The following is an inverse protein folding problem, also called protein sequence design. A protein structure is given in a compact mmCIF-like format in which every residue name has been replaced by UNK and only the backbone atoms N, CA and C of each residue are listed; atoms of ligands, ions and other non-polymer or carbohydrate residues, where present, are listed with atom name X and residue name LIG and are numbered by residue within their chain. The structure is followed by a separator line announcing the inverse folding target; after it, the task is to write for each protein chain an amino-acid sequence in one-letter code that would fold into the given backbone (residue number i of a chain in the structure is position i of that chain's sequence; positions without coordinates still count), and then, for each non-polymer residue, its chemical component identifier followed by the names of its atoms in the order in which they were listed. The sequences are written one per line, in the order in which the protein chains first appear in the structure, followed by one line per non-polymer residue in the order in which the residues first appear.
data_IF_173941424672
#
_entry.id   IF_173941424672
#
_cell.length_a   1.000
_cell.length_b   1.000
_cell.length_c   1.000
_cell.angle_alpha   90.00
_cell.angle_beta   90.00
_cell.angle_gamma   90.00
#
_symmetry.space_group_name_H-M   'P 1'
#
loop_
_entity.id
_entity.type
_entity.pdbx_description
1 polymer ?
#
# COMPACT_ATOMS: atom_id res chain seq x y z
N UNK A 1 -0.28 -26.01 11.11
CA UNK A 1 -1.66 -25.23 10.12
C UNK A 1 -1.81 -24.12 11.30
N UNK A 2 -1.81 -22.77 11.39
CA UNK A 2 -2.19 -22.04 12.17
C UNK A 2 -3.89 -21.80 12.13
N UNK A 3 -4.20 -22.11 13.44
CA UNK A 3 -6.12 -21.70 13.43
C UNK A 3 -6.09 -20.42 12.23
N UNK A 4 -7.13 -20.75 11.33
CA UNK A 4 -8.24 -19.96 11.06
C UNK A 4 -8.30 -18.37 11.84
N UNK A 5 -7.94 -17.27 11.14
CA UNK A 5 -8.17 -16.23 11.65
C UNK A 5 -10.05 -15.68 11.58
N UNK A 6 -10.84 -16.65 12.46
CA UNK A 6 -12.53 -16.34 12.51
C UNK A 6 -12.51 -15.19 12.64
N UNK A 7 -12.75 -14.05 11.77
CA UNK A 7 -13.15 -12.88 11.88
C UNK A 7 -15.10 -12.94 12.20
N UNK A 8 -15.28 -11.91 12.81
CA UNK A 8 -16.10 -11.85 13.34
C UNK A 8 -17.46 -10.88 12.30
N UNK A 9 -18.46 -11.18 12.10
CA UNK A 9 -18.94 -9.78 11.54
C UNK A 9 -19.45 -8.24 12.63
N UNK A 10 -18.67 -8.43 13.48
CA UNK A 10 -18.94 -6.97 13.95
C UNK A 10 -17.06 -6.48 14.04
N UNK A 11 -16.54 -7.48 13.95
CA UNK A 11 -14.80 -6.97 13.11
C UNK A 11 -14.97 -6.14 12.16
N UNK A 12 -15.56 -7.19 11.19
CA UNK A 12 -15.22 -6.84 9.59
C UNK A 12 -16.58 -5.77 9.50
N UNK A 13 -17.52 -5.42 10.62
CA UNK A 13 -18.20 -4.21 9.81
C UNK A 13 -17.21 -3.32 10.43
N UNK A 14 -16.56 -3.00 11.66
CA UNK A 14 -15.87 -2.11 12.25
C UNK A 14 -14.52 -1.68 11.17
N UNK A 15 -13.88 -2.85 10.75
CA UNK A 15 -12.46 -2.69 9.71
C UNK A 15 -13.06 -1.89 8.27
N UNK A 16 -14.22 -2.56 7.91
CA UNK A 16 -15.14 -1.68 6.67
C UNK A 16 -15.63 -0.27 6.79
N UNK A 17 -15.96 0.38 8.37
CA UNK A 17 -16.04 1.81 8.69
C UNK A 17 -14.93 2.45 8.59
N UNK A 18 -13.97 1.86 9.27
CA UNK A 18 -12.62 2.53 9.00
C UNK A 18 -11.70 3.00 8.24
N UNK A 19 -11.99 1.29 7.41
CA UNK A 19 -11.61 1.18 6.18
C UNK A 19 -11.84 2.11 5.19
N UNK A 20 -13.05 2.33 5.08
CA UNK A 20 -13.78 2.95 4.06
C UNK A 20 -14.39 4.47 4.68
N UNK A 21 -15.17 4.04 5.45
CA UNK A 21 -15.65 5.58 5.61
C UNK A 21 -15.03 6.95 6.03
N UNK A 22 -14.20 6.37 7.03
CA UNK A 22 -13.22 7.30 7.11
C UNK A 22 -12.16 8.06 6.03
N UNK A 23 -11.82 7.54 5.37
CA UNK A 23 -10.92 8.31 4.20
C UNK A 23 -12.01 9.09 3.10
N UNK A 24 -13.01 8.64 3.14
CA UNK A 24 -14.51 9.18 1.99
C UNK A 24 -14.94 10.86 3.29
N UNK A 25 -15.05 10.26 4.64
CA UNK A 25 -15.48 11.35 5.30
C UNK A 25 -14.31 12.56 5.36
N UNK A 26 -12.37 12.13 5.42
CA UNK A 26 -11.78 12.94 4.91
C UNK A 26 -11.15 13.04 4.00
N UNK A 27 -12.22 12.65 2.49
CA UNK A 27 -12.29 13.15 1.59
C UNK A 27 -13.28 15.04 1.06
N UNK A 28 -13.71 15.20 2.08
CA UNK A 28 -14.27 16.57 2.62
C UNK A 28 -13.36 17.44 2.88
N UNK A 29 -12.38 17.72 4.02
CA UNK A 29 -11.64 18.57 4.36
C UNK A 29 -10.41 18.69 3.08
N UNK A 30 -10.19 17.75 2.40
CA UNK A 30 -9.02 17.31 1.86
C UNK A 30 -9.42 17.81 -0.03
N UNK A 31 -11.01 18.12 -0.11
CA UNK A 31 -11.33 18.68 -1.06
C UNK A 31 -11.11 20.54 -1.13
N UNK A 32 -11.68 20.66 0.29
CA UNK A 32 -11.28 22.15 0.72
C UNK A 32 -9.74 22.56 0.56
N UNK A 33 -9.12 21.56 0.91
CA UNK A 33 -7.42 21.88 1.11
C UNK A 33 -7.32 21.87 0.13
N UNK A 34 -7.40 21.14 -1.16
CA UNK A 34 -6.91 21.23 -2.88
C UNK A 34 -7.40 22.12 -3.31
N UNK A 35 -8.53 22.91 -3.37
CA UNK A 35 -9.74 23.44 -3.86
C UNK A 35 -8.85 25.89 -3.44
N UNK A 36 -8.02 25.56 -1.95
CA UNK A 36 -7.48 26.54 -1.68
C UNK A 36 -6.23 26.68 -2.26
N UNK A 37 -5.90 25.63 -3.04
CA UNK A 37 -4.40 25.43 -3.27
C UNK A 37 -3.36 24.69 -2.47
N UNK A 38 -3.74 24.57 -1.29
CA UNK A 38 -2.88 23.68 -0.15
C UNK A 38 -2.23 22.53 -0.26
N UNK A 39 -1.22 22.16 0.43
CA UNK A 39 -0.85 20.77 0.05
C UNK A 39 -1.51 20.08 0.48
N UNK A 40 -1.65 18.90 -0.19
CA UNK A 40 -2.64 18.07 0.18
C UNK A 40 -1.87 16.24 0.58
N UNK A 41 -0.57 16.71 0.54
CA UNK A 41 -0.16 15.42 0.47
C UNK A 41 -0.20 14.08 2.03
N UNK A 42 -0.19 15.02 3.28
CA UNK A 42 -0.74 14.66 4.16
C UNK A 42 -1.50 13.71 4.38
N UNK A 43 -2.73 13.85 3.66
CA UNK A 43 -3.92 13.30 3.61
C UNK A 43 -3.73 11.89 3.10
N UNK A 44 -2.97 11.61 1.91
CA UNK A 44 -2.49 10.71 1.50
C UNK A 44 -1.79 10.05 2.30
N UNK A 45 -0.89 10.27 3.21
CA UNK A 45 -0.01 8.96 4.17
C UNK A 45 -1.13 8.86 5.01
N UNK A 46 -1.98 9.79 6.05
CA UNK A 46 -2.65 9.33 6.65
C UNK A 46 -3.68 8.65 6.51
N UNK A 47 -4.27 8.45 5.14
CA UNK A 47 -5.12 7.34 4.51
C UNK A 47 -4.39 5.93 4.53
N UNK A 48 -3.40 5.97 3.87
CA UNK A 48 -2.48 4.57 4.01
C UNK A 48 -2.36 3.99 5.36
N UNK A 49 -2.80 4.50 6.47
CA UNK A 49 -2.56 3.97 8.33
C UNK A 49 -4.03 3.72 8.38
N UNK A 50 -4.83 3.98 7.75
CA UNK A 50 -6.67 3.37 8.33
C UNK A 50 -6.97 2.01 7.72
N UNK A 51 -6.38 1.29 7.01
CA UNK A 51 -7.07 -0.50 6.85
C UNK A 51 -6.50 -1.02 8.30
N UNK A 52 -5.16 -0.97 8.71
CA UNK A 52 -4.49 -1.33 9.48
C UNK A 52 -5.18 -0.74 11.05
N UNK A 53 -5.42 0.41 11.16
CA UNK A 53 -6.29 1.09 12.15
C UNK A 53 -7.30 0.42 12.67
N UNK A 54 -8.40 0.19 11.37
CA UNK A 54 -9.53 -0.99 11.97
C UNK A 54 -9.14 -1.81 12.11
N UNK A 55 -8.55 -2.62 11.81
CA UNK A 55 -8.49 -3.96 12.27
C UNK A 55 -7.45 -3.88 13.36
N UNK A 56 -6.55 -3.28 13.93
CA UNK A 56 -6.06 -3.07 15.30
C UNK A 56 -7.27 -2.25 16.61
N UNK A 57 -8.15 -1.45 15.82
CA UNK A 57 -9.40 -0.94 16.84
C UNK A 57 -9.95 -2.22 17.31
N UNK A 58 -10.31 -3.11 15.81
CA UNK A 58 -11.53 -4.34 16.26
C UNK A 58 -10.92 -5.36 17.08
N UNK A 59 -10.11 -5.87 16.91
CA UNK A 59 -8.93 -7.07 17.90
C UNK A 59 -9.03 -6.32 18.83
N UNK A 60 -8.92 -4.92 19.41
CA UNK A 60 -8.66 -4.64 20.70
C UNK A 60 -9.46 -4.68 21.55
N UNK A 61 -10.76 -4.11 20.75
CA UNK A 61 -12.07 -3.75 21.34
C UNK A 61 -12.66 -5.05 21.26
N UNK A 62 -12.45 -6.10 20.21
CA UNK A 62 -12.85 -7.33 20.61
C UNK A 62 -12.22 -8.25 21.46
N UNK A 63 -11.42 -7.41 22.18
CA UNK A 63 -10.25 -8.15 23.69
C UNK A 63 -9.64 -9.60 23.33
N UNK A 64 -9.26 -9.44 22.24
CA UNK A 64 -8.58 -10.89 21.64
C UNK A 64 -7.30 -11.12 22.25
N UNK A 65 -6.77 -12.29 22.70
CA UNK A 65 -6.04 -12.76 23.68
C UNK A 65 -4.74 -12.16 22.95
N UNK A 66 -4.07 -12.03 23.80
CA UNK A 66 -2.32 -12.49 23.20
C UNK A 66 -1.77 -11.01 22.29
N UNK A 67 -2.53 -10.12 22.31
CA UNK A 67 -2.60 -8.68 21.14
C UNK A 67 -0.85 -8.05 21.85
N UNK A 68 -0.42 -7.98 20.56
CA UNK A 68 0.68 -7.04 21.10
C UNK A 68 0.43 -5.45 20.89
N UNK A 69 0.15 -5.35 22.20
CA UNK A 69 -1.15 -3.93 22.51
C UNK A 69 -0.37 -2.64 22.45
N UNK A 70 1.21 -3.07 22.76
CA UNK A 70 1.69 -1.70 22.84
C UNK A 70 1.87 -0.96 21.60
N UNK A 71 2.04 -2.20 20.05
CA UNK A 71 2.67 -1.88 18.68
C UNK A 71 1.24 -1.24 18.28
N UNK A 72 -0.47 -2.08 18.40
CA UNK A 72 -1.38 -2.19 18.11
C UNK A 72 -1.81 0.06 18.34
N UNK A 73 -1.72 0.17 19.79
CA UNK A 73 -1.66 1.21 20.61
C UNK A 73 -0.74 2.47 19.98
N UNK A 74 0.31 2.33 19.61
CA UNK A 74 1.37 3.12 18.35
C UNK A 74 0.61 3.46 17.68
N UNK A 75 0.44 2.40 16.39
CA UNK A 75 -0.28 2.62 15.12
C UNK A 75 -1.51 3.63 15.09
N UNK A 76 -2.88 2.98 16.23
CA UNK A 76 -3.36 4.12 16.66
C UNK A 76 -3.00 5.63 16.86
N UNK A 77 -2.84 5.84 17.38
CA UNK A 77 -2.17 7.22 17.89
C UNK A 77 -1.10 8.18 16.87
N UNK A 78 -0.41 7.40 15.96
CA UNK A 78 0.04 7.77 14.83
C UNK A 78 -0.77 7.82 13.74
N UNK A 79 -1.68 7.47 13.29
CA UNK A 79 -2.91 7.07 12.51
C UNK A 79 -3.84 8.76 12.91
N UNK A 80 -4.15 8.81 14.08
CA UNK A 80 -4.66 9.97 14.97
C UNK A 80 -3.98 10.97 14.78
N UNK A 81 -2.98 11.21 15.12
CA UNK A 81 -2.02 12.64 15.00
C UNK A 81 -1.94 12.87 13.80
N UNK A 82 -1.48 11.75 12.49
CA UNK A 82 -1.49 12.27 11.25
C UNK A 82 -2.99 12.43 10.41
N UNK A 83 -3.87 12.14 11.27
CA UNK A 83 -5.52 13.01 11.12
C UNK A 83 -5.60 14.28 11.39
N UNK A 84 -5.13 14.48 12.68
CA UNK A 84 -5.31 15.61 13.14
C UNK A 84 -4.49 16.74 12.86
N UNK A 85 -3.58 16.63 11.93
CA UNK A 85 -2.16 17.32 11.18
C UNK A 85 -2.64 17.55 10.13
N UNK A 86 -3.35 16.92 9.39
CA UNK A 86 -4.19 16.79 7.68
C UNK A 86 -5.24 17.44 8.25
N UNK A 87 -6.12 17.90 9.20
CA UNK A 87 -7.03 18.69 10.25
C UNK A 87 -7.04 20.12 10.46
N UNK A 88 -5.84 19.71 11.21
CA UNK A 88 -5.01 21.53 11.39
C UNK A 88 -4.27 22.07 10.01
N UNK A 89 -4.08 21.40 9.18
CA UNK A 89 -3.79 22.00 7.49
C UNK A 89 -4.55 22.70 7.00
N UNK A 90 -6.02 22.22 7.31
CA UNK A 90 -6.59 22.91 6.18
C UNK A 90 -7.31 24.27 6.91
N UNK A 91 -7.02 24.14 8.54
CA UNK A 91 -8.27 25.02 9.55
C UNK A 91 -6.86 26.60 9.43
N UNK A 92 -5.74 25.80 9.39
CA UNK A 92 -4.38 26.91 9.26
C UNK A 92 -3.06 26.41 8.33
N UNK A 93 -3.59 27.00 7.11
CA UNK A 93 -2.58 26.34 5.61
C UNK A 93 -1.00 26.91 6.40
N UNK A 94 0.09 25.98 5.49
CA UNK A 94 1.43 26.42 6.11
C UNK A 94 2.44 25.54 5.81
N UNK A 95 3.60 25.38 5.13
CA UNK A 95 4.40 24.28 4.93
C UNK A 95 4.70 23.19 5.81
N UNK A 96 4.15 23.85 7.33
CA UNK A 96 5.27 23.01 8.38
C UNK A 96 4.21 21.29 8.78
N UNK A 97 3.27 21.51 8.23
CA UNK A 97 2.15 20.46 8.38
C UNK A 97 3.11 19.43 8.12
N UNK A 98 3.13 18.92 6.36
CA UNK A 98 4.13 18.04 5.97
C UNK A 98 5.56 17.85 6.85
N UNK A 99 5.94 18.12 7.07
CA UNK A 99 7.24 18.09 7.83
C UNK A 99 7.26 17.70 8.84
N UNK A 100 5.60 17.64 9.99
CA UNK A 100 5.32 17.75 10.70
C UNK A 100 4.49 16.28 11.06
N UNK A 101 4.11 15.44 10.27
CA UNK A 101 3.28 13.95 9.94
C UNK A 101 4.46 13.78 9.16
N UNK A 102 5.71 14.15 8.77
CA UNK A 102 6.49 13.18 8.50
C UNK A 102 7.60 12.46 10.11
N UNK A 103 7.88 13.56 10.68
CA UNK A 103 8.26 13.02 11.90
C UNK A 103 7.31 12.53 12.77
N UNK A 104 6.03 12.53 12.68
CA UNK A 104 5.43 11.48 13.25
C UNK A 104 5.35 9.86 12.57
N UNK A 105 5.54 9.98 11.07
CA UNK A 105 5.30 8.87 10.75
C UNK A 105 7.06 8.63 11.00
N UNK A 106 8.21 8.96 10.71
CA UNK A 106 9.43 8.40 11.44
C UNK A 106 9.47 8.21 12.52
N UNK A 107 8.83 9.06 13.39
CA UNK A 107 9.16 8.25 15.00
C UNK A 107 8.15 7.39 15.44
N UNK A 108 6.80 7.40 14.81
CA UNK A 108 6.17 5.85 15.30
C UNK A 108 6.52 4.74 14.33
N UNK A 109 7.60 5.13 13.26
CA UNK A 109 8.17 3.66 12.74
C UNK A 109 9.47 3.26 13.53
N UNK A 110 10.27 4.34 13.56
CA UNK A 110 10.90 4.01 14.77
C UNK A 110 10.80 3.25 16.45
N UNK A 111 9.99 4.07 16.93
CA UNK A 111 9.20 3.06 17.93
C UNK A 111 8.36 1.88 17.49
N UNK A 112 7.94 1.91 16.13
CA UNK A 112 7.31 0.83 16.08
C UNK A 112 8.20 -0.50 15.97
N UNK A 113 9.01 -0.44 15.27
CA UNK A 113 10.40 -1.34 15.31
C UNK A 113 10.56 -2.01 16.88
N UNK A 114 10.93 -0.96 17.57
CA UNK A 114 11.06 -1.27 19.14
C UNK A 114 10.20 -1.65 19.70
N UNK A 115 9.05 -1.47 19.50
CA UNK A 115 7.68 -1.97 20.30
C UNK A 115 7.43 -3.47 19.66
N UNK A 116 8.10 -3.32 18.26
CA UNK A 116 7.40 -4.96 17.46
C UNK A 116 8.66 -6.20 18.23
N UNK A 117 10.41 -5.62 18.59
CA UNK A 117 11.63 -6.06 18.29
C UNK A 117 11.15 -6.85 19.91
N UNK A 118 10.66 -6.20 20.75
CA UNK A 118 10.64 -6.16 22.71
C UNK A 118 9.77 -7.00 22.99
N UNK A 119 8.70 -6.69 22.01
CA UNK A 119 7.28 -8.04 22.28
C UNK A 119 7.81 -9.36 22.37
N UNK A 120 7.04 -9.69 22.96
CA UNK A 120 6.55 -11.49 23.30
C UNK A 120 6.53 -12.16 21.72
N UNK A 121 7.47 -12.97 21.41
CA UNK A 121 7.33 -13.81 20.40
C UNK A 121 6.13 -14.68 20.08
N UNK A 122 5.35 -15.00 21.30
CA UNK A 122 4.04 -15.34 20.91
C UNK A 122 2.97 -15.04 20.26
N UNK A 123 3.05 -13.71 20.60
CA UNK A 123 2.24 -12.08 20.64
C UNK A 123 2.45 -12.03 19.21
N UNK A 124 3.48 -11.85 18.45
CA UNK A 124 3.61 -11.59 17.43
C UNK A 124 3.55 -12.08 16.31
N UNK A 125 4.02 -13.29 16.79
CA UNK A 125 3.45 -14.50 16.06
C UNK A 125 1.84 -15.18 15.36
N UNK A 126 0.98 -14.80 16.65
CA UNK A 126 -0.67 -14.91 16.89
C UNK A 126 -0.96 -13.74 15.57
N UNK A 127 -0.68 -13.01 15.64
CA UNK A 127 -1.13 -11.65 14.64
C UNK A 127 -0.06 -11.37 13.41
N UNK A 128 0.46 -12.43 13.11
CA UNK A 128 1.50 -12.41 12.09
C UNK A 128 2.65 -11.51 11.87
N UNK A 129 2.61 -10.86 13.13
CA UNK A 129 4.09 -9.75 12.93
C UNK A 129 4.83 -10.47 12.60
N UNK A 130 5.58 -11.63 12.68
CA UNK A 130 6.80 -12.04 12.84
C UNK A 130 6.82 -12.57 10.98
N UNK A 131 8.82 -12.35 10.98
CA UNK A 131 9.10 -12.78 9.44
C UNK A 131 8.38 -14.27 9.59
N UNK A 132 8.37 -14.88 8.59
CA UNK A 132 7.60 -16.30 8.06
C UNK A 132 8.18 -16.54 6.89
N UNK A 133 8.37 -18.32 6.47
CA UNK A 133 8.87 -18.70 5.38
C UNK A 133 10.33 -18.81 5.09
N UNK A 134 10.92 -19.25 4.14
CA UNK A 134 11.72 -18.55 3.32
C UNK A 134 12.57 -17.60 3.08
N UNK A 135 13.32 -16.72 3.59
CA UNK A 135 13.97 -15.24 3.19
C UNK A 135 14.21 -15.56 1.39
N UNK A 136 14.71 -16.74 1.09
CA UNK A 136 14.75 -16.29 -0.41
C UNK A 136 13.88 -16.18 -1.36
N UNK A 137 12.58 -16.73 -1.12
CA UNK A 137 11.33 -16.32 -1.22
C UNK A 137 10.90 -15.27 -1.57
N UNK A 138 11.08 -14.43 -0.18
CA UNK A 138 10.66 -13.34 -0.11
C UNK A 138 12.00 -12.36 -0.77
N UNK A 139 13.29 -12.74 -1.71
CA UNK A 139 14.03 -11.38 -2.03
C UNK A 139 13.69 -12.24 -3.71
N UNK A 140 13.53 -13.64 -3.55
CA UNK A 140 13.02 -13.05 -5.32
C UNK A 140 11.77 -12.83 -5.40
N UNK A 141 10.59 -12.90 -4.95
CA UNK A 141 9.39 -12.22 -5.27
C UNK A 141 9.80 -10.83 -5.24
N UNK A 142 10.37 -10.34 -4.04
CA UNK A 142 10.62 -8.68 -4.59
C UNK A 142 11.66 -8.65 -5.75
N UNK A 143 13.08 -9.15 -5.64
CA UNK A 143 13.51 -8.74 -7.20
C UNK A 143 12.62 -8.65 -8.28
N UNK A 144 12.00 -10.01 -8.28
CA UNK A 144 11.06 -10.23 -9.69
C UNK A 144 9.97 -9.09 -9.91
N UNK A 145 9.51 -8.55 -8.66
CA UNK A 145 8.91 -7.39 -8.77
C UNK A 145 9.34 -6.25 -9.09
N UNK A 146 10.84 -5.88 -8.69
CA UNK A 146 11.35 -4.53 -9.24
C UNK A 146 11.84 -4.52 -10.87
N UNK A 147 12.43 -5.62 -11.25
CA UNK A 147 12.80 -5.99 -12.70
C UNK A 147 11.16 -5.87 -13.51
N UNK A 148 10.21 -6.51 -13.04
CA UNK A 148 8.85 -6.17 -13.74
C UNK A 148 8.58 -5.05 -13.70
N UNK A 149 8.35 -4.08 -12.58
CA UNK A 149 8.13 -3.06 -13.08
C UNK A 149 9.21 -1.83 -13.71
N UNK A 150 10.58 -2.11 -13.53
CA UNK A 150 11.70 -1.72 -14.02
C UNK A 150 11.30 -2.03 -15.46
N UNK A 151 11.15 -3.02 -15.96
CA UNK A 151 10.55 -2.91 -17.40
C UNK A 151 9.60 -2.58 -17.66
N UNK A 152 8.62 -1.93 -17.01
CA UNK A 152 7.49 -1.57 -17.32
C UNK A 152 7.54 0.01 -17.73
N UNK A 153 8.69 0.32 -16.57
CA UNK A 153 9.27 2.15 -16.86
C UNK A 153 10.04 2.27 -18.04
N UNK A 154 10.71 1.38 -18.40
CA UNK A 154 11.47 1.32 -19.13
C UNK A 154 10.94 1.62 -20.92
N UNK A 155 9.86 0.08 -20.58
CA UNK A 155 9.19 0.28 -22.28
C UNK A 155 8.23 1.46 -22.36
N UNK A 156 7.96 2.16 -20.95
CA UNK A 156 6.86 3.76 -21.39
C UNK A 156 7.67 4.75 -21.78
N UNK A 157 9.15 4.52 -21.34
CA UNK A 157 9.92 5.77 -21.88
C UNK A 157 10.23 5.48 -23.04
N UNK A 158 11.20 4.45 -23.23
CA UNK A 158 10.55 4.33 -24.83
C UNK A 158 10.15 4.39 -25.99
N UNK A 159 8.54 4.06 -25.38
CA UNK A 159 7.21 4.92 -26.36
C UNK A 159 7.37 6.06 -26.59
N UNK A 160 7.64 7.08 -25.33
CA UNK A 160 7.52 8.63 -25.04
C UNK A 160 7.95 9.02 -26.33
N UNK A 161 9.39 8.43 -26.83
CA UNK A 161 9.44 8.88 -28.22
C UNK A 161 10.99 8.97 -27.96
N UNK A 162 11.95 9.32 -29.00
CA UNK A 162 13.89 8.89 -29.41
C UNK A 162 14.33 10.26 -28.07
N UNK A 163 13.66 11.27 -27.96
CA UNK A 163 14.55 12.06 -27.25
C UNK A 163 14.34 12.04 -25.76
N UNK A 164 12.79 11.89 -25.15
CA UNK A 164 12.39 11.30 -24.36
C UNK A 164 13.28 10.44 -23.88
N UNK A 165 13.28 8.90 -24.53
CA UNK A 165 14.42 8.23 -24.49
C UNK A 165 15.71 7.94 -24.36
N UNK A 166 16.30 8.64 -25.09
CA UNK A 166 17.84 9.29 -24.69
C UNK A 166 17.88 10.21 -23.63
N UNK A 167 17.26 10.79 -22.92
CA UNK A 167 17.19 11.90 -21.73
C UNK A 167 17.49 10.60 -21.13
N UNK A 168 16.33 9.99 -20.72
CA UNK A 168 15.90 8.69 -20.13
C UNK A 168 17.44 8.08 -19.69
N UNK A 169 17.66 7.73 -21.02
CA UNK A 169 19.47 6.54 -20.79
C UNK A 169 20.64 7.62 -19.93
N UNK A 170 20.37 8.95 -20.03
CA UNK A 170 21.58 9.93 -20.00
C UNK A 170 21.08 9.96 -18.32
N UNK A 171 20.13 9.63 -17.71
CA UNK A 171 20.15 9.83 -16.46
C UNK A 171 20.56 8.85 -15.70
N UNK A 172 20.21 7.43 -16.14
CA UNK A 172 20.92 6.28 -16.04
C UNK A 172 21.84 5.65 -15.72
N UNK A 173 23.06 6.68 -16.79
CA UNK A 173 23.99 6.67 -17.05
C UNK A 173 24.73 7.83 -15.75
N UNK A 174 24.04 8.67 -14.91
CA UNK A 174 24.50 9.12 -14.06
C UNK A 174 24.39 8.62 -12.45
N UNK A 175 24.94 9.26 -11.68
CA UNK A 175 25.24 8.21 -10.15
C UNK A 175 23.54 8.43 -9.36
N UNK A 176 22.76 9.59 -9.61
CA UNK A 176 21.72 9.82 -9.08
C UNK A 176 20.89 8.71 -8.91
N UNK A 177 20.16 8.09 -9.32
CA UNK A 177 19.81 6.77 -9.49
C UNK A 177 20.23 5.44 -8.45
N UNK A 178 21.37 5.33 -8.37
CA UNK A 178 22.22 4.80 -7.55
C UNK A 178 22.03 5.15 -6.48
N UNK A 179 22.45 6.17 -6.01
CA UNK A 179 22.03 7.52 -5.11
C UNK A 179 20.76 6.74 -4.43
N UNK A 180 19.88 7.42 -5.28
CA UNK A 180 18.46 6.76 -4.75
C UNK A 180 18.12 5.88 -4.05
N UNK A 181 18.60 4.47 -4.62
CA UNK A 181 18.25 3.01 -4.68
C UNK A 181 18.78 3.07 -3.29
N UNK A 182 20.42 3.44 -2.71
CA UNK A 182 20.76 3.07 -1.53
C UNK A 182 19.91 4.01 -0.76
N UNK A 183 19.71 5.10 -0.75
CA UNK A 183 18.64 6.30 0.33
C UNK A 183 17.62 5.03 0.76
N UNK A 184 16.86 4.29 -0.44
CA UNK A 184 15.27 3.46 -0.29
C UNK A 184 15.68 2.58 0.90
N UNK A 185 16.99 1.81 1.12
CA UNK A 185 17.02 1.02 2.39
C UNK A 185 16.95 1.33 3.77
N UNK A 186 17.52 2.58 4.22
CA UNK A 186 17.34 2.78 5.37
C UNK A 186 16.13 3.92 5.41
N UNK A 187 15.12 4.16 4.77
CA UNK A 187 14.19 4.74 4.49
C UNK A 187 12.92 3.82 4.84
N UNK A 188 12.86 2.27 4.59
CA UNK A 188 12.59 1.93 4.79
C UNK A 188 11.45 1.51 6.36
N UNK A 189 13.11 1.41 7.31
CA UNK A 189 13.16 1.19 8.31
C UNK A 189 12.61 2.78 8.87
N UNK A 190 12.49 3.78 8.35
CA UNK A 190 11.78 5.52 9.07
C UNK A 190 10.51 5.16 8.23
N UNK A 191 10.09 4.29 7.44
CA UNK A 191 8.49 4.67 6.68
C UNK A 191 7.76 3.60 6.76
N UNK A 192 7.83 2.18 7.15
CA UNK A 192 7.47 1.19 7.31
C UNK A 192 5.90 1.38 7.69
N UNK A 193 5.57 2.29 8.42
CA UNK A 193 4.10 2.29 9.22
C UNK A 193 2.91 2.33 8.18
N UNK A 194 2.90 3.43 7.70
CA UNK A 194 2.10 3.24 6.38
C UNK A 194 2.03 2.04 5.26
N UNK A 195 3.03 1.72 5.01
CA UNK A 195 2.87 0.38 4.46
C UNK A 195 2.52 -0.77 5.03
N UNK A 196 2.60 -1.22 6.28
CA UNK A 196 2.20 -1.46 6.95
C UNK A 196 1.04 -1.47 7.41
N UNK A 197 0.10 -0.04 7.47
CA UNK A 197 -1.00 0.11 7.19
C UNK A 197 -2.25 -0.31 6.57
N UNK A 198 -1.15 -0.08 5.16
CA UNK A 198 -2.42 -0.84 3.85
C UNK A 198 -2.36 -2.40 4.29
N UNK A 199 -1.06 -3.08 4.39
CA UNK A 199 -1.30 -4.21 3.84
C UNK A 199 -2.01 -4.91 5.23
N UNK A 200 -1.82 -4.56 6.16
CA UNK A 200 -2.17 -5.43 7.20
C UNK A 200 -3.84 -5.51 6.98
N UNK A 201 -4.34 -4.40 6.55
CA UNK A 201 -5.80 -4.41 6.48
C UNK A 201 -6.11 -5.18 5.41
N UNK A 202 -5.43 -5.36 4.25
CA UNK A 202 -6.00 -5.53 2.83
C UNK A 202 -5.94 -7.09 2.68
N UNK A 203 -4.01 -7.34 2.74
CA UNK A 203 -3.28 -8.95 2.49
C UNK A 203 -3.56 -9.80 4.20
N UNK A 204 -3.68 -9.15 4.82
CA UNK A 204 -3.52 -10.03 6.33
C UNK A 204 -4.95 -10.56 6.42
N UNK A 205 -5.89 -9.62 6.67
CA UNK A 205 -7.06 -9.43 7.07
C UNK A 205 -8.47 -9.60 6.26
N UNK A 206 -8.45 -8.74 5.15
CA UNK A 206 -9.19 -8.66 4.11
C UNK A 206 -9.32 -9.50 3.05
N UNK A 207 -8.10 -10.43 2.44
CA UNK A 207 -7.79 -11.61 1.42
C UNK A 207 -8.73 -12.75 1.89
N UNK A 208 -7.69 -13.06 3.26
CA UNK A 208 -8.34 -14.29 3.65
C UNK A 208 -9.89 -14.55 3.75
N UNK A 209 -10.82 -13.55 4.03
CA UNK A 209 -12.01 -13.08 4.67
C UNK A 209 -12.84 -13.66 3.26
N UNK A 210 -12.13 -12.78 1.86
CA UNK A 210 -12.48 -12.74 0.66
C UNK A 210 -12.59 -14.17 0.11
N UNK A 211 -11.43 -14.48 0.45
CA UNK A 211 -10.77 -15.51 -0.67
C UNK A 211 -11.74 -17.14 0.65
N UNK A 212 -11.69 -17.11 1.39
CA UNK A 212 -12.73 -17.98 2.65
C UNK A 212 -14.28 -18.13 1.80
N UNK A 213 -14.73 -16.43 1.30
CA UNK A 213 -16.66 -16.83 0.39
C UNK A 213 -16.74 -16.92 -0.76
N UNK A 214 -15.58 -16.59 -1.46
CA UNK A 214 -15.56 -16.20 -2.81
C UNK A 214 -14.79 -17.21 -3.72
N UNK A 215 -13.67 -17.80 -3.10
CA UNK A 215 -12.45 -18.80 -3.71
C UNK A 215 -11.12 -17.65 -3.80
N UNK A 216 -10.03 -18.63 -3.92
CA UNK A 216 -8.84 -17.60 -4.04
C UNK A 216 -8.92 -16.81 -5.37
N UNK A 217 -9.17 -16.90 -6.37
CA UNK A 217 -9.46 -15.72 -7.63
C UNK A 217 -10.05 -14.95 -7.42
N UNK A 218 -11.41 -15.47 -7.41
CA UNK A 218 -12.61 -14.33 -7.42
C UNK A 218 -12.72 -13.10 -6.13
N UNK A 219 -11.34 -13.69 -4.52
CA UNK A 219 -11.74 -13.36 -3.47
C UNK A 219 -10.52 -12.02 -3.89
N UNK A 220 -9.13 -12.65 -4.75
CA UNK A 220 -7.87 -11.27 -5.03
C UNK A 220 -8.60 -10.75 -6.17
N UNK A 221 -9.23 -10.95 -6.80
CA UNK A 221 -9.99 -9.54 -7.84
C UNK A 221 -10.86 -8.58 -6.94
N UNK A 222 -11.62 -9.11 -6.35
CA UNK A 222 -12.61 -8.35 -5.56
C UNK A 222 -11.81 -7.45 -4.62
N UNK A 223 -10.94 -8.26 -3.66
CA UNK A 223 -9.71 -7.63 -3.32
C UNK A 223 -9.28 -6.13 -4.01
N UNK A 224 -8.80 -6.47 -5.05
CA UNK A 224 -8.03 -5.47 -6.08
C UNK A 224 -9.35 -4.52 -6.52
N UNK A 225 -10.34 -4.71 -6.54
CA UNK A 225 -11.23 -3.77 -6.66
C UNK A 225 -11.78 -2.57 -5.36
N UNK A 226 -11.95 -3.47 -4.42
CA UNK A 226 -12.20 -3.04 -3.22
C UNK A 226 -11.10 -1.80 -2.63
N UNK A 227 -9.86 -2.23 -2.97
CA UNK A 227 -8.23 -1.28 -3.00
C UNK A 227 -8.75 -0.52 -4.20
N UNK A 228 -8.97 -0.48 -4.86
CA UNK A 228 -8.85 0.53 -5.91
C UNK A 228 -10.27 1.54 -5.89
N UNK A 229 -11.42 0.96 -5.34
CA UNK A 229 -12.14 2.15 -5.03
C UNK A 229 -12.43 2.98 -3.71
N UNK A 230 -11.29 1.86 -2.68
CA UNK A 230 -10.80 3.01 -1.99
C UNK A 230 -10.13 4.14 -1.84
N UNK A 231 -9.34 4.56 -3.13
CA UNK A 231 -8.57 5.42 -3.34
C UNK A 231 -9.61 6.55 -4.04
N UNK A 232 -10.60 6.31 -4.04
CA UNK A 232 -11.71 7.31 -4.48
C UNK A 232 -11.50 8.85 -4.36
N UNK A 233 -11.15 9.28 -3.23
CA UNK A 233 -11.09 10.36 -2.26
C UNK A 233 -9.84 11.20 -2.75
N UNK A 234 -8.91 10.49 -2.90
CA UNK A 234 -7.40 10.69 -3.38
C UNK A 234 -7.18 11.01 -4.97
N UNK A 235 -7.90 10.20 -5.60
CA UNK A 235 -8.13 10.30 -7.27
C UNK A 235 -8.94 11.71 -7.74
N UNK A 236 -9.48 11.99 -6.76
CA UNK A 236 -10.84 13.54 -7.02
C UNK A 236 -9.65 14.69 -6.22
N UNK A 237 -8.90 14.67 -5.44
CA UNK A 237 -8.41 15.79 -5.01
C UNK A 237 -7.50 15.55 -4.64
N UNK A 238 -6.43 15.01 -5.02
CA UNK A 238 -4.78 14.67 -4.37
C UNK A 238 -4.34 14.12 -6.07
N UNK A 239 -4.57 13.44 -6.55
CA UNK A 239 -3.51 12.43 -7.64
C UNK A 239 -3.88 13.35 -9.24
N UNK A 240 -5.35 13.41 -9.35
CA UNK A 240 -5.35 13.90 -10.87
C UNK A 240 -6.76 14.42 -10.48
N UNK A 241 -7.06 15.58 -9.91
CA UNK A 241 -8.12 16.38 -9.73
C UNK A 241 -9.07 16.38 -11.28
N UNK A 242 -8.15 17.14 -11.97
CA UNK A 242 -8.45 17.43 -13.36
C UNK A 242 -9.20 16.39 -14.46
N UNK A 243 -8.10 15.52 -14.51
CA UNK A 243 -8.79 13.68 -15.14
C UNK A 243 -9.10 12.89 -13.73
N UNK A 244 -9.67 12.86 -12.96
CA UNK A 244 -10.13 12.08 -11.76
C UNK A 244 -11.06 10.52 -12.56
N UNK A 245 -11.79 10.35 -13.16
CA UNK A 245 -12.74 9.62 -13.75
C UNK A 245 -11.21 8.65 -14.33
N UNK A 246 -10.22 9.09 -15.37
CA UNK A 246 -9.38 8.39 -15.87
C UNK A 246 -8.65 7.96 -14.85
N UNK A 247 -7.90 8.63 -13.65
CA UNK A 247 -6.70 8.23 -12.54
C UNK A 247 -7.68 6.91 -11.86
N UNK A 248 -9.07 7.06 -11.71
CA UNK A 248 -9.96 6.27 -10.62
C UNK A 248 -9.84 4.92 -11.33
N UNK A 249 -10.30 5.13 -12.96
CA UNK A 249 -9.94 4.02 -13.74
C UNK A 249 -8.49 3.18 -13.50
N UNK A 250 -7.63 4.00 -13.80
CA UNK A 250 -6.18 3.33 -13.74
C UNK A 250 -6.28 2.93 -12.55
N UNK A 251 -6.16 3.41 -11.72
CA UNK A 251 -5.90 2.94 -10.18
C UNK A 251 -6.98 1.66 -9.61
N UNK A 252 -7.81 1.41 -10.69
CA UNK A 252 -9.14 0.48 -10.09
C UNK A 252 -7.86 -0.62 -11.18
N UNK A 253 -7.73 -0.78 -12.33
CA UNK A 253 -6.67 -1.56 -13.06
C UNK A 253 -5.25 -1.94 -12.35
N UNK A 254 -4.77 -1.03 -12.22
CA UNK A 254 -3.48 -0.90 -11.14
C UNK A 254 -3.73 -1.58 -9.86
N UNK A 255 -4.56 -1.64 -8.82
CA UNK A 255 -4.83 -2.14 -7.32
C UNK A 255 -5.27 -3.92 -7.90
N UNK A 256 -6.25 -4.21 -8.69
CA UNK A 256 -6.19 -5.16 -9.33
C UNK A 256 -5.29 -6.19 -9.35
N UNK A 257 -4.69 -5.32 -10.31
CA UNK A 257 -3.13 -6.43 -11.37
C UNK A 257 -2.06 -6.69 -10.41
N UNK A 258 -1.71 -5.59 -9.49
CA UNK A 258 -0.91 -5.33 -8.54
C UNK A 258 -1.57 -6.57 -7.28
N UNK A 259 -2.47 -5.88 -6.53
CA UNK A 259 -3.31 -6.90 -5.56
C UNK A 259 -3.29 -8.62 -5.82
N UNK A 260 -3.06 -9.07 -6.77
CA UNK A 260 -2.64 -10.43 -7.29
C UNK A 260 -1.23 -10.84 -6.95
N UNK A 261 -0.51 -9.88 -7.58
CA UNK A 261 0.88 -9.97 -7.24
C UNK A 261 1.75 -9.74 -5.92
N UNK A 262 0.91 -8.84 -5.07
CA UNK A 262 1.47 -9.00 -3.67
C UNK A 262 0.76 -9.98 -2.70
N UNK A 263 -0.75 -10.42 -3.57
CA UNK A 263 -0.82 -12.06 -2.78
C UNK A 263 -0.64 -12.74 -3.52
N UNK A 264 -0.22 -12.82 -4.16
CA UNK A 264 1.50 -14.10 -4.81
C UNK A 264 2.62 -13.91 -3.92
N UNK A 265 3.09 -12.86 -3.84
CA UNK A 265 3.98 -12.93 -3.15
C UNK A 265 3.98 -13.09 -1.28
N UNK A 266 2.70 -12.71 -0.94
CA UNK A 266 2.20 -13.66 0.39
C UNK A 266 1.96 -14.62 0.42
N UNK A 267 1.29 -15.51 -0.35
CA UNK A 267 1.55 -17.11 -0.34
C UNK A 267 2.59 -18.15 -0.41
N UNK A 268 3.43 -17.45 -1.46
CA UNK A 268 4.77 -18.09 -2.22
C UNK A 268 5.78 -17.82 -0.65
N UNK A 269 5.54 -16.43 -0.24
CA UNK A 269 6.43 -16.67 1.28
C UNK A 269 6.07 -17.19 2.30
N UNK A 270 4.92 -17.97 2.37
CA UNK A 270 4.81 -18.26 3.84
C UNK A 270 3.55 -17.53 4.38
N UNK A 271 2.92 -16.75 3.85
CA UNK A 271 1.99 -15.78 4.50
C UNK A 271 2.98 -15.06 5.66
N UNK A 272 3.55 -14.33 5.21
CA UNK A 272 4.84 -13.27 5.62
C UNK A 272 4.27 -11.84 5.22
N UNK A 273 3.65 -11.22 5.85
CA UNK A 273 3.54 -9.60 6.10
C UNK A 273 4.14 -9.00 5.37
N UNK A 274 5.37 -9.43 6.08
CA UNK A 274 6.57 -8.12 5.48
C UNK A 274 7.01 -8.47 4.15
N UNK A 275 6.42 -9.36 3.35
CA UNK A 275 6.77 -9.46 1.76
C UNK A 275 5.97 -8.24 1.21
N UNK A 276 4.62 -8.63 1.51
CA UNK A 276 4.02 -7.37 1.28
C UNK A 276 4.07 -6.06 1.03
N UNK A 277 4.39 -5.45 2.37
CA UNK A 277 4.57 -4.29 3.30
C UNK A 277 6.22 -4.26 1.98
N UNK A 278 7.04 -4.80 1.84
CA UNK A 278 8.26 -4.46 0.99
C UNK A 278 7.53 -4.23 -0.24
N UNK A 279 6.81 -4.81 -1.21
CA UNK A 279 6.55 -4.67 -2.16
C UNK A 279 5.77 -3.50 -2.41
N UNK A 280 4.57 -3.21 -1.62
CA UNK A 280 3.95 -2.21 -1.22
C UNK A 280 5.38 -0.48 -1.20
N UNK A 281 5.96 -1.09 -0.38
CA UNK A 281 7.04 0.24 -0.47
C UNK A 281 7.67 0.23 -1.30
N UNK A 282 8.64 -1.01 -2.00
CA UNK A 282 9.10 -0.59 -3.15
C UNK A 282 8.15 -0.16 -4.73
N UNK A 283 7.04 -0.23 -4.62
CA UNK A 283 6.50 0.39 -5.33
C UNK A 283 5.94 1.57 -5.42
N UNK A 284 5.97 2.36 -3.85
CA UNK A 284 5.58 3.59 -4.21
C UNK A 284 6.75 4.40 -3.94
N UNK A 285 7.75 3.86 -3.71
CA UNK A 285 8.81 4.63 -3.34
C UNK A 285 10.30 4.87 -4.64
N UNK A 286 9.54 3.22 -5.64
CA UNK A 286 10.77 3.00 -6.54
C UNK A 286 11.17 4.31 -8.06
N UNK A 287 9.77 4.91 -7.48
CA UNK A 287 9.50 6.01 -8.87
C UNK A 287 10.60 7.30 -8.67
N UNK A 288 11.14 7.24 -7.51
CA UNK A 288 12.21 8.57 -7.36
C UNK A 288 13.61 7.69 -7.76
N UNK A 289 13.85 6.64 -7.76
CA UNK A 289 14.66 5.97 -8.20
C UNK A 289 14.59 6.04 -10.22
N UNK A 290 13.40 5.46 -10.51
CA UNK A 290 13.39 5.57 -12.25
C UNK A 290 13.02 6.80 -12.67
N UNK A 291 12.64 8.16 -12.02
CA UNK A 291 12.81 9.28 -12.93
C UNK A 291 13.29 10.60 -12.24
N UNK A 292 13.49 10.33 -11.02
CA UNK A 292 14.65 11.10 -10.27
C UNK A 292 13.60 12.08 -9.29
N UNK A 293 12.37 12.20 -9.36
CA UNK A 293 11.37 13.17 -8.51
C UNK A 293 9.96 12.33 -8.26
N UNK A 294 9.54 12.14 -7.32
CA UNK A 294 8.47 11.70 -6.53
C UNK A 294 7.32 12.14 -6.63
N UNK A 295 6.71 13.10 -7.64
CA UNK A 295 5.91 14.53 -7.92
C UNK A 295 4.57 13.15 -8.47
N UNK A 296 3.74 13.06 -7.26
CA UNK A 296 2.42 12.30 -7.23
C UNK A 296 1.18 12.66 -7.51
N UNK A 297 1.05 14.45 -7.45
CA UNK A 297 0.00 14.74 -7.56
C UNK A 297 -0.03 15.48 -8.73
N UNK A 298 -1.75 15.90 -8.53
CA UNK A 298 -1.79 16.91 -9.56
C UNK A 298 -1.16 16.56 -11.16
N UNK A 299 -1.73 15.01 -11.33
CA UNK A 299 -1.03 14.34 -12.66
C UNK A 299 -2.19 14.11 -13.67
N UNK A 300 -2.17 14.22 -14.83
CA UNK A 300 -3.18 14.67 -15.88
C UNK A 300 -3.23 13.12 -17.01
N UNK A 301 -4.48 12.70 -16.91
CA UNK A 301 -4.56 11.02 -17.93
C UNK A 301 -5.23 11.24 -18.91
N UNK A 302 -4.63 11.28 -20.41
CA UNK A 302 -5.71 10.91 -21.08
C UNK A 302 -6.23 8.61 -20.83
N UNK A 303 -7.34 9.18 -21.72
CA UNK A 303 -7.87 7.60 -21.56
C UNK A 303 -7.05 6.76 -22.38
N UNK A 304 -5.99 7.48 -23.33
CA UNK A 304 -4.88 5.97 -23.50
C UNK A 304 -3.92 5.92 -22.83
N UNK A 305 -3.60 6.37 -21.93
CA UNK A 305 -3.07 6.14 -20.91
C UNK A 305 -3.46 5.60 -20.24
N UNK A 306 -4.77 5.18 -19.68
CA UNK A 306 -5.69 4.36 -19.53
C UNK A 306 -6.04 2.85 -19.46
N UNK A 307 -6.01 3.19 -20.87
CA UNK A 307 -5.59 1.75 -22.20
C UNK A 307 -4.01 0.99 -21.77
N UNK A 308 -3.09 2.26 -21.89
CA UNK A 308 -1.90 1.63 -21.94
C UNK A 308 -1.39 0.83 -20.22
N UNK A 309 -1.81 1.40 -19.26
CA UNK A 309 -1.79 1.25 -18.01
C UNK A 309 -2.31 -0.48 -18.10
N UNK A 310 -3.80 -0.28 -18.57
CA UNK A 310 -4.42 -1.72 -18.38
C UNK A 310 -3.49 -2.67 -19.03
N UNK A 311 -3.12 -2.65 -20.19
CA UNK A 311 -2.65 -3.83 -20.95
C UNK A 311 -1.02 -3.83 -20.78
N UNK A 312 -0.30 -2.89 -20.11
CA UNK A 312 0.76 -3.16 -19.42
C UNK A 312 1.08 -3.71 -18.23
N UNK A 313 0.18 -3.67 -17.59
CA UNK A 313 -0.32 -4.28 -16.03
C UNK A 313 -0.82 -5.96 -15.34
N UNK A 314 -2.25 -5.84 -17.07
CA UNK A 314 -2.81 -6.57 -17.08
C UNK A 314 -1.28 -7.77 -17.82
N UNK A 315 -0.74 -7.76 -19.21
CA UNK A 315 0.51 -8.28 -19.44
C UNK A 315 0.86 -8.78 -18.24
N UNK A 316 1.42 -7.80 -17.58
CA UNK A 316 2.48 -8.36 -16.38
C UNK A 316 2.39 -9.00 -15.19
N UNK A 317 1.23 -9.10 -14.60
CA UNK A 317 0.52 -9.51 -13.05
C UNK A 317 -1.07 -10.22 -13.21
N UNK A 318 -1.47 -9.80 -14.50
CA UNK A 318 -2.96 -11.15 -14.02
C UNK A 318 -2.08 -12.56 -14.80
N UNK A 319 -1.51 -13.07 -15.63
CA UNK A 319 -0.72 -14.51 -15.43
C UNK A 319 -0.26 -14.90 -14.06
N UNK A 320 0.04 -14.36 -13.36
CA UNK A 320 -0.11 -14.64 -11.51
C UNK A 320 -0.97 -15.44 -11.04
N UNK A 321 -2.24 -15.25 -11.22
CA UNK A 321 -3.30 -15.88 -11.33
C UNK A 321 -3.81 -17.34 -11.91
N UNK A 322 -2.88 -17.90 -12.83
CA UNK A 322 -2.78 -19.29 -12.70
C UNK A 322 -1.78 -19.88 -12.30
N UNK A 323 -0.71 -19.41 -11.45
CA UNK A 323 -0.15 -19.94 -10.71
C UNK A 323 -1.00 -20.95 -9.29
N UNK A 324 0.01 -21.69 -8.97
CA UNK A 324 -0.56 -22.90 -7.77
C UNK A 324 -1.28 -22.30 -6.75
N UNK A 325 -0.68 -21.18 -6.19
CA UNK A 325 -1.10 -20.40 -5.24
C UNK A 325 -2.66 -20.11 -5.40
N UNK A 326 -3.19 -20.03 -6.58
CA UNK A 326 -4.38 -19.27 -6.44
C UNK A 326 -5.52 -20.62 -7.33
N UNK A 327 -4.80 -22.02 -7.41
CA UNK A 327 -5.86 -23.21 -7.32
C UNK A 327 -6.19 -23.74 -5.93
N UNK A 328 -7.61 -23.65 -6.43
CA UNK A 328 -8.04 -24.85 -5.18
C UNK A 328 -6.96 -25.78 -5.13
N UNK A 329 -6.59 -26.00 -3.89
CA UNK A 329 -6.06 -27.71 -3.99
C UNK A 329 -7.29 -28.59 -4.02
N UNK A 330 -7.34 -29.67 -4.93
CA UNK A 330 -8.45 -30.23 -5.55
C UNK A 330 -8.44 -31.50 -3.78
N UNK A 331 -9.44 -31.21 -2.66
CA UNK A 331 -9.67 -32.07 -1.81
C UNK A 331 -9.39 -33.64 -2.96
N UNK A 332 -8.65 -34.09 -2.34
CA UNK A 332 -8.15 -35.84 -2.94
C UNK A 332 -9.19 -36.32 -2.70
N UNK A 333 -9.80 -37.15 -3.70
CA UNK A 333 -10.78 -38.08 -3.61
C UNK A 333 -10.13 -39.08 -3.46
#
# INVERSE_FOLDING_TARGET
MNPKIETTKRELTLFLIIAFAVPYLMGIPLAISQRAGNDTTLFANAQMMYPAAGVMLAFLLARRPELPRRFYILHLVSTAACMALSLLSVVRPGEVWLAAGNLVLIAGSVLGWVLLLTDRKEKREAYGLRWRGKLRSAVWVCLLFVALKTGMVFLSAALSGPEYWAAYLAYWQSYIPWVNLLVLIPNFFLSFLPFLGEEYGWRYYLTPVLQQRFGLRRGVLLLGALWGVWHLPLNLFFYSPETSLQSLAAQIVVCVTMGIFFTFGYEVSGRNIWVPVLLHYLNNNMIIVWSGTAELSNQVYAWGDVLLTGVMYGAVFLPFLASREYRNEKSGA
#
